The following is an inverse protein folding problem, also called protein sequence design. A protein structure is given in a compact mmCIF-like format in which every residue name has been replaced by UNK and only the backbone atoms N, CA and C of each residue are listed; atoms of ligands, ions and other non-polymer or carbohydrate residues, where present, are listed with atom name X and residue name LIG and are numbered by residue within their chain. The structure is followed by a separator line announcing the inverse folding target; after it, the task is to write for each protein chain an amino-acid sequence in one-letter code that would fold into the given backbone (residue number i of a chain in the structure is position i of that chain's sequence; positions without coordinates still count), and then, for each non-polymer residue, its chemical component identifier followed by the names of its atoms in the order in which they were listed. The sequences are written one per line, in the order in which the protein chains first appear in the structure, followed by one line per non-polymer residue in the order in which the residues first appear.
data_IF_933028677536
#
_entry.id   IF_933028677536
#
_cell.length_a   1.000
_cell.length_b   1.000
_cell.length_c   1.000
_cell.angle_alpha   90.00
_cell.angle_beta   90.00
_cell.angle_gamma   90.00
#
_symmetry.space_group_name_H-M   'P 1'
#
loop_
_entity.id
_entity.type
_entity.pdbx_description
1 polymer ?
#
# COMPACT_ATOMS: atom_id res chain seq x y z
N UNK A 1 21.93 8.58 -18.61
CA UNK A 1 19.85 7.89 -18.90
C UNK A 1 19.71 8.19 -17.01
N UNK A 2 19.84 8.80 -16.13
CA UNK A 2 19.34 9.03 -14.59
C UNK A 2 18.17 10.04 -14.48
N UNK A 3 17.15 9.79 -14.70
CA UNK A 3 15.84 10.07 -14.20
C UNK A 3 16.05 10.19 -13.27
N UNK A 4 16.06 11.67 -12.68
CA UNK A 4 16.50 12.28 -11.19
C UNK A 4 14.83 12.28 -11.04
N UNK A 5 14.50 10.83 -10.02
CA UNK A 5 13.01 11.39 -9.68
C UNK A 5 13.08 12.32 -8.35
N UNK A 6 12.30 13.08 -9.00
CA UNK A 6 11.36 14.37 -7.90
C UNK A 6 10.93 13.26 -6.39
N UNK A 7 11.27 13.59 -5.45
CA UNK A 7 10.86 13.83 -4.26
C UNK A 7 9.43 13.43 -4.23
N UNK A 8 8.55 12.39 -4.55
CA UNK A 8 6.85 12.27 -4.19
C UNK A 8 7.07 12.12 -2.62
N UNK A 9 5.83 13.37 -2.98
CA UNK A 9 5.51 13.45 -1.17
C UNK A 9 4.86 12.09 -1.02
N UNK A 10 5.15 12.04 0.64
CA UNK A 10 5.25 11.28 1.31
C UNK A 10 3.62 10.78 1.56
N UNK A 11 3.05 9.61 0.52
CA UNK A 11 1.69 8.70 1.08
C UNK A 11 1.22 8.56 2.48
N UNK A 12 0.33 9.42 2.30
CA UNK A 12 -1.18 9.45 3.15
C UNK A 12 -1.66 8.44 3.46
N UNK A 13 -2.01 7.17 4.38
CA UNK A 13 -3.19 6.57 4.50
C UNK A 13 -4.19 6.63 6.08
N UNK A 14 -4.85 5.86 6.09
CA UNK A 14 -5.43 5.88 7.45
C UNK A 14 -6.08 4.32 7.60
N UNK A 15 -6.56 3.74 8.33
CA UNK A 15 -7.00 2.53 9.45
C UNK A 15 -8.76 2.77 8.70
N UNK A 16 -9.25 1.85 8.61
CA UNK A 16 -10.58 1.43 8.33
C UNK A 16 -11.37 2.06 9.04
N UNK A 17 -10.85 1.85 10.73
CA UNK A 17 -11.80 2.19 11.68
C UNK A 17 -11.80 3.57 11.77
N UNK A 18 -10.86 4.71 10.77
CA UNK A 18 -10.92 5.75 10.78
C UNK A 18 -9.75 6.66 12.00
N UNK A 19 -9.49 5.49 13.17
CA UNK A 19 -8.73 5.86 14.17
C UNK A 19 -7.14 6.08 14.12
N UNK A 20 -6.53 5.96 12.97
CA UNK A 20 -5.51 5.68 12.96
C UNK A 20 -4.91 6.48 11.28
N UNK A 21 -3.94 7.28 11.59
CA UNK A 21 -3.67 7.98 10.23
C UNK A 21 -2.13 7.92 10.11
N UNK A 22 -1.34 7.56 9.02
CA UNK A 22 0.13 7.37 8.82
C UNK A 22 0.35 7.79 7.69
N UNK A 23 1.84 7.97 7.43
CA UNK A 23 2.14 8.34 6.02
C UNK A 23 3.86 7.25 5.68
N UNK A 24 3.70 6.83 4.68
CA UNK A 24 4.70 6.36 3.70
C UNK A 24 5.87 7.34 3.10
N UNK A 25 6.72 7.16 3.48
CA UNK A 25 8.46 7.90 3.54
C UNK A 25 9.00 7.44 2.43
N UNK A 26 9.01 5.82 2.39
CA UNK A 26 10.05 5.63 1.43
C UNK A 26 9.28 5.17 -0.04
N UNK A 27 9.83 5.12 -1.15
CA UNK A 27 9.56 5.02 -2.27
C UNK A 27 8.84 3.28 -2.51
N UNK A 28 7.43 3.47 -2.72
CA UNK A 28 6.82 2.19 -3.32
C UNK A 28 7.65 1.57 -4.92
N UNK A 29 8.21 0.40 -4.01
CA UNK A 29 8.78 -0.98 -5.37
C UNK A 29 7.90 -1.49 -5.88
N UNK A 30 6.65 -1.68 -5.96
CA UNK A 30 5.41 -1.75 -6.98
C UNK A 30 4.32 -2.51 -5.75
N UNK A 31 3.49 -3.13 -6.58
CA UNK A 31 2.16 -4.10 -6.03
C UNK A 31 2.11 -4.97 -6.23
N UNK A 32 1.39 -6.13 -5.11
CA UNK A 32 1.42 -7.60 -5.58
C UNK A 32 -0.69 -7.51 -4.95
N UNK A 33 -0.89 -8.51 -5.75
CA UNK A 33 -2.21 -8.96 -5.47
C UNK A 33 -1.89 -10.29 -4.40
N UNK A 34 -2.93 -10.63 -3.77
CA UNK A 34 -2.53 -11.69 -2.43
C UNK A 34 -3.85 -12.32 -2.83
N UNK A 35 -3.64 -13.82 -3.27
CA UNK A 35 -5.48 -14.49 -3.17
C UNK A 35 -5.30 -15.67 -1.76
N UNK A 36 -4.53 -15.13 -0.55
CA UNK A 36 -4.31 -15.91 0.34
C UNK A 36 -5.90 -16.02 0.56
N UNK A 37 -6.27 -17.37 1.62
CA UNK A 37 -7.94 -17.15 2.40
C UNK A 37 -7.67 -16.28 3.17
N UNK A 38 -6.52 -15.92 3.95
CA UNK A 38 -6.81 -14.72 5.02
C UNK A 38 -6.82 -13.60 4.38
N UNK A 39 -6.32 -13.15 3.58
CA UNK A 39 -6.52 -11.84 2.76
C UNK A 39 -8.17 -11.65 2.24
N UNK A 40 -8.89 -13.10 1.80
CA UNK A 40 -9.82 -13.18 1.13
C UNK A 40 -10.76 -12.60 2.54
N UNK A 41 -10.88 -13.15 3.55
CA UNK A 41 -11.70 -12.98 4.78
C UNK A 41 -11.41 -11.51 5.33
N UNK A 42 -10.24 -10.88 5.46
CA UNK A 42 -10.01 -9.50 6.06
C UNK A 42 -10.40 -8.61 5.15
N UNK A 43 -10.76 -8.80 3.41
CA UNK A 43 -10.72 -7.65 2.95
C UNK A 43 -12.35 -7.80 2.38
N UNK A 44 -12.83 -9.38 2.43
CA UNK A 44 -13.73 -9.30 2.10
C UNK A 44 -14.02 -9.76 0.13
N UNK A 45 -13.13 -9.47 -0.11
CA UNK A 45 -12.82 -9.58 -1.77
C UNK A 45 -12.06 -11.20 -2.25
N UNK A 46 -12.59 -10.85 -3.50
CA UNK A 46 -11.03 -12.39 -4.22
C UNK A 46 -9.79 -12.13 -3.79
N UNK A 47 -9.21 -11.02 -3.54
CA UNK A 47 -7.37 -10.64 -3.06
C UNK A 47 -7.80 -9.70 -2.21
N UNK A 48 -6.23 -9.37 -1.67
CA UNK A 48 -5.67 -8.22 -1.16
C UNK A 48 -4.98 -7.68 -2.53
N UNK A 49 -5.13 -6.00 -2.26
CA UNK A 49 -4.20 -5.38 -3.26
C UNK A 49 -2.76 -5.08 -1.57
N UNK A 50 -2.08 -5.04 -2.10
CA UNK A 50 -0.32 -4.64 -1.07
C UNK A 50 0.79 -3.89 -1.67
N UNK A 51 0.86 -2.39 -1.15
CA UNK A 51 1.83 -2.09 -1.53
C UNK A 51 3.16 -2.58 -1.19
N UNK A 52 4.39 -2.80 -2.01
CA UNK A 52 5.56 -3.16 -1.66
C UNK A 52 6.21 -1.80 -1.78
N UNK A 53 7.23 -1.27 -0.39
CA UNK A 53 8.38 -0.53 -0.26
C UNK A 53 9.76 -1.29 -0.31
#
# INVERSE_FOLDING_TARGET
MTEELEPVAPLTGSCMCGAVAYEVSEPLLGAAYCYCKRCQRRTGTAFSVTALT
#
